data_IF_774716019198
#
_entry.id   IF_774716019198
#
_cell.length_a   1.000
_cell.length_b   1.000
_cell.length_c   1.000
_cell.angle_alpha   90.00
_cell.angle_beta   90.00
_cell.angle_gamma   90.00
#
_symmetry.space_group_name_H-M   'P 1'
#
loop_
_entity.id
_entity.type
_entity.pdbx_description
1 polymer ?
#
# COMPACT_ATOMS: atom_id res chain seq x y z
N UNK A 1 -14.52 9.84 9.40
CA UNK A 1 -14.95 8.90 8.04
C UNK A 1 -13.85 8.09 8.55
N UNK A 2 -13.89 7.32 7.71
CA UNK A 2 -13.07 5.80 7.28
C UNK A 2 -12.59 6.31 5.67
N UNK A 3 -11.51 6.65 5.53
CA UNK A 3 -10.62 6.81 4.49
C UNK A 3 -10.85 5.86 3.32
N UNK A 4 -10.83 4.66 3.80
CA UNK A 4 -10.29 3.50 3.03
C UNK A 4 -11.85 2.98 2.40
N UNK A 5 -12.90 3.72 2.89
CA UNK A 5 -14.56 3.47 2.30
C UNK A 5 -15.04 4.36 1.83
N UNK A 6 -14.54 5.68 1.99
CA UNK A 6 -15.08 6.84 1.01
C UNK A 6 -15.13 6.58 0.03
N UNK A 7 -16.43 7.17 -0.43
CA UNK A 7 -16.49 6.97 -1.93
C UNK A 7 -16.90 8.71 -2.58
N UNK A 8 -16.18 9.30 -1.83
CA UNK A 8 -15.81 11.08 -2.65
C UNK A 8 -15.19 11.11 -3.93
N UNK A 9 -14.36 9.81 -4.36
CA UNK A 9 -13.95 9.71 -6.04
C UNK A 9 -15.22 9.54 -6.99
N UNK A 10 -16.10 8.93 -6.24
CA UNK A 10 -17.39 8.91 -7.70
C UNK A 10 -17.85 10.05 -7.74
N UNK A 11 -17.26 11.15 -7.40
CA UNK A 11 -17.49 12.52 -7.87
C UNK A 11 -16.82 13.09 -8.86
N UNK A 12 -15.84 12.09 -9.49
CA UNK A 12 -14.75 12.41 -10.36
C UNK A 12 -14.28 11.37 -10.96
N UNK A 13 -14.47 10.28 -10.82
CA UNK A 13 -14.16 9.46 -11.69
C UNK A 13 -15.51 8.75 -11.77
N UNK A 14 -16.40 8.93 -12.70
CA UNK A 14 -17.56 8.35 -13.13
C UNK A 14 -17.66 7.48 -14.44
N UNK A 15 -16.50 7.96 -15.59
CA UNK A 15 -16.23 7.47 -16.93
C UNK A 15 -15.48 6.12 -16.78
N UNK A 16 -16.47 5.22 -17.25
CA UNK A 16 -16.18 4.10 -17.44
C UNK A 16 -14.50 3.62 -17.71
N UNK A 17 -14.20 4.57 -18.39
CA UNK A 17 -12.48 4.36 -19.12
C UNK A 17 -11.40 3.86 -18.33
N UNK A 18 -11.27 4.63 -17.22
CA UNK A 18 -10.46 4.16 -16.08
C UNK A 18 -10.28 2.92 -15.84
N UNK A 19 -9.29 2.63 -15.97
CA UNK A 19 -8.68 0.98 -15.44
C UNK A 19 -8.83 1.10 -14.29
N UNK A 20 -8.82 -0.20 -13.42
CA UNK A 20 -9.33 -0.26 -11.78
C UNK A 20 -8.67 -1.45 -11.47
N UNK A 21 -8.45 -1.76 -9.84
CA UNK A 21 -7.64 -2.22 -8.83
C UNK A 21 -6.08 -2.48 -9.14
N UNK A 22 -6.08 -3.21 -7.83
CA UNK A 22 -5.11 -3.30 -7.14
C UNK A 22 -3.92 -4.53 -8.33
N UNK A 23 -2.56 -3.98 -8.43
CA UNK A 23 -1.99 -4.63 -9.13
C UNK A 23 -0.25 -5.25 -8.26
N UNK A 24 -0.11 -6.48 -7.97
CA UNK A 24 0.87 -6.64 -7.71
C UNK A 24 2.31 -6.98 -8.78
N UNK A 25 2.75 -6.28 -8.97
CA UNK A 25 4.35 -6.21 -9.74
C UNK A 25 5.76 -6.86 -9.07
N UNK A 26 5.35 -8.11 -8.48
CA UNK A 26 6.83 -8.83 -7.77
C UNK A 26 8.01 -9.19 -8.20
N UNK A 27 9.28 -8.72 -7.88
CA UNK A 27 10.77 -9.12 -8.68
C UNK A 27 10.48 -10.40 -8.01
N UNK A 28 11.58 -11.01 -8.81
CA UNK A 28 11.92 -12.68 -8.83
C UNK A 28 12.53 -13.00 -7.62
N UNK A 29 13.45 -12.12 -7.21
CA UNK A 29 14.33 -12.42 -6.05
C UNK A 29 13.56 -11.62 -5.10
N UNK A 30 12.11 -11.74 -5.15
CA UNK A 30 11.24 -11.86 -3.38
C UNK A 30 11.29 -12.71 -2.95
N UNK A 31 11.68 -13.04 -2.31
CA UNK A 31 11.51 -14.17 -1.06
C UNK A 31 9.67 -14.93 -0.95
N UNK A 32 9.78 -16.25 -1.10
CA UNK A 32 8.34 -16.80 -1.08
C UNK A 32 7.73 -16.17 0.26
N UNK A 33 8.19 -16.33 1.44
CA UNK A 33 7.42 -15.59 2.70
C UNK A 33 6.45 -14.23 2.07
N UNK A 34 7.51 -13.37 2.03
CA UNK A 34 7.14 -12.09 1.25
C UNK A 34 6.15 -12.34 0.40
N UNK A 35 6.78 -12.83 -1.03
CA UNK A 35 5.47 -13.17 -1.57
C UNK A 35 4.00 -13.76 -1.52
N UNK A 36 4.05 -14.65 -1.17
CA UNK A 36 2.77 -15.31 -0.52
C UNK A 36 2.23 -14.20 0.43
N UNK A 37 2.56 -13.66 1.31
CA UNK A 37 1.86 -12.89 2.12
C UNK A 37 1.26 -11.45 1.79
N UNK A 38 2.12 -10.73 0.80
CA UNK A 38 1.41 -9.97 0.01
C UNK A 38 0.25 -10.13 -1.26
N UNK A 39 0.53 -11.67 -1.75
CA UNK A 39 -0.96 -12.17 -2.45
C UNK A 39 -2.15 -12.50 -1.65
N UNK A 40 -1.50 -12.90 -0.21
CA UNK A 40 -3.10 -13.08 0.14
C UNK A 40 -3.41 -11.78 0.81
N UNK A 41 -2.77 -11.02 1.20
CA UNK A 41 -3.25 -9.57 1.99
C UNK A 41 -3.87 -8.82 0.82
N UNK A 42 -3.43 -8.76 -0.70
CA UNK A 42 -4.07 -7.82 -1.70
C UNK A 42 -5.43 -8.66 -1.86
N UNK A 43 -5.51 -10.12 -1.71
CA UNK A 43 -6.80 -11.32 -2.68
C UNK A 43 -7.80 -10.35 -1.36
N UNK A 44 -7.34 -10.70 0.24
CA UNK A 44 -7.77 -9.98 0.92
C UNK A 44 -8.91 -8.57 0.97
N UNK A 45 -7.86 -7.89 0.36
CA UNK A 45 -8.32 -6.32 0.11
C UNK A 45 -9.32 -6.33 -1.16
N UNK A 46 -9.06 -6.65 -2.16
CA UNK A 46 -9.93 -7.24 -3.73
C UNK A 46 -11.37 -7.16 -2.89
N UNK A 47 -11.41 -8.21 -1.99
CA UNK A 47 -13.06 -8.69 -1.50
C UNK A 47 -13.51 -7.59 -0.52
N UNK A 48 -12.81 -6.40 -0.10
CA UNK A 48 -13.26 -6.07 1.14
C UNK A 48 -13.21 -3.92 0.77
N UNK A 49 -12.52 -3.53 -0.41
CA UNK A 49 -12.28 -2.71 -0.43
C UNK A 49 -12.41 -2.39 -2.03
N UNK A 50 -12.74 -1.01 -2.17
CA UNK A 50 -12.72 -0.42 -4.07
C UNK A 50 -11.42 -0.11 -4.14
N UNK A 51 -10.51 -0.04 -5.95
CA UNK A 51 -9.42 0.52 -6.26
C UNK A 51 -10.06 1.28 -7.65
N UNK A 52 -10.72 2.17 -7.50
CA UNK A 52 -11.21 2.99 -8.08
C UNK A 52 -10.45 3.34 -9.74
N UNK A 53 -9.06 3.78 -9.23
CA UNK A 53 -7.67 4.02 -10.32
C UNK A 53 -7.06 2.75 -10.04
N UNK A 54 -6.31 2.09 -11.07
CA UNK A 54 -5.35 1.33 -11.04
C UNK A 54 -4.45 1.59 -10.37
N UNK A 55 -4.15 0.80 -8.97
CA UNK A 55 -2.61 1.13 -8.67
C UNK A 55 -1.80 -0.16 -8.94
N UNK A 56 -0.69 -0.40 -9.79
CA UNK A 56 0.46 -0.93 -9.84
C UNK A 56 1.20 -0.80 -8.02
N UNK A 57 1.78 -1.97 -7.88
CA UNK A 57 2.67 -2.04 -6.65
C UNK A 57 4.00 -2.81 -6.88
N UNK A 58 4.65 -1.79 -7.05
CA UNK A 58 6.04 -2.40 -7.41
C UNK A 58 6.70 -2.94 -6.45
N UNK A 59 7.36 -4.20 -6.22
CA UNK A 59 7.80 -4.83 -4.62
C UNK A 59 9.06 -5.26 -5.49
N UNK A 60 9.77 -4.60 -4.17
CA UNK A 60 11.34 -4.71 -5.05
C UNK A 60 12.17 -5.58 -3.65
N UNK A 61 13.25 -6.43 -4.28
CA UNK A 61 13.76 -7.14 -3.71
C UNK A 61 14.93 -5.98 -2.69
N UNK A 62 15.64 -5.12 -3.36
CA UNK A 62 16.26 -4.22 -2.56
C UNK A 62 15.81 -3.57 -0.90
N UNK A 63 17.01 -2.74 -0.42
CA UNK A 63 16.37 -3.23 1.39
C UNK A 63 15.62 -1.51 1.39
N UNK A 64 16.10 -0.81 -0.47
CA UNK A 64 15.77 0.55 0.06
C UNK A 64 15.19 1.06 -1.48
N UNK A 65 14.72 1.95 -1.70
CA UNK A 65 14.20 2.32 -3.32
C UNK A 65 14.11 4.19 -3.12
N UNK A 66 14.37 4.36 -4.30
CA UNK A 66 14.17 5.53 -4.92
C UNK A 66 13.27 6.26 -4.62
N UNK A 67 12.76 7.25 -4.11
CA UNK A 67 11.30 7.88 -4.72
C UNK A 67 11.44 9.09 -5.96
N UNK A 68 10.51 9.47 -6.58
CA UNK A 68 10.67 10.41 -7.78
C UNK A 68 11.13 11.49 -7.08
N UNK A 69 11.26 11.79 -6.40
CA UNK A 69 11.87 12.93 -5.68
C UNK A 69 13.46 12.80 -5.26
N UNK A 70 13.96 11.49 -5.57
CA UNK A 70 15.60 11.30 -5.28
C UNK A 70 15.53 11.19 -3.83
N UNK A 71 14.71 10.81 -2.68
CA UNK A 71 14.87 10.04 -1.51
C UNK A 71 14.72 8.54 -1.38
N UNK A 72 15.57 8.53 -0.30
CA UNK A 72 16.05 6.98 -0.59
C UNK A 72 14.74 6.45 0.67
N UNK A 73 14.01 5.52 0.40
CA UNK A 73 12.97 5.57 1.04
C UNK A 73 12.38 3.94 0.88
N UNK A 74 11.93 3.30 2.44
CA UNK A 74 11.18 1.87 2.26
C UNK A 74 10.39 1.94 1.31
N UNK A 75 9.49 3.07 1.06
CA UNK A 75 8.15 2.54 0.64
C UNK A 75 7.83 4.11 -0.19
N UNK A 76 7.28 4.43 -1.43
CA UNK A 76 6.49 5.52 -1.72
C UNK A 76 5.39 5.29 -2.73
N UNK A 77 4.20 6.36 -2.20
CA UNK A 77 3.29 6.85 -3.31
C UNK A 77 3.67 7.36 -4.62
N UNK A 78 3.46 6.92 -5.48
CA UNK A 78 3.86 8.42 -6.49
C UNK A 78 1.95 8.73 -6.64
N UNK A 79 2.19 10.52 -6.32
CA UNK A 79 1.01 10.68 -6.90
C UNK A 79 1.04 12.36 -7.91
N UNK A 80 0.04 11.35 -9.17
CA UNK A 80 0.39 12.57 -10.17
C UNK A 80 -0.60 13.53 -10.40
N UNK A 81 -0.24 14.73 -10.94
CA UNK A 81 -1.12 15.94 -10.51
C UNK A 81 -2.35 15.35 -11.43
N UNK A 82 -2.07 14.89 -12.91
CA UNK A 82 -3.20 14.62 -13.44
C UNK A 82 -3.61 12.75 -13.24
N UNK A 83 -5.21 13.08 -13.05
CA UNK A 83 -5.93 12.30 -12.15
C UNK A 83 -5.90 10.99 -13.34
N UNK A 84 -6.18 11.10 -14.66
CA UNK A 84 -5.48 9.81 -15.90
C UNK A 84 -4.16 9.33 -15.97
N UNK A 85 -3.20 10.17 -15.24
CA UNK A 85 -2.13 9.15 -15.45
C UNK A 85 -2.44 8.48 -14.06
N UNK A 86 -1.64 7.47 -14.68
CA UNK A 86 -1.34 5.77 -13.48
C UNK A 86 -0.29 6.62 -12.42
N UNK A 87 -1.42 6.07 -10.87
CA UNK A 87 -0.10 6.28 -9.97
C UNK A 87 0.12 5.16 -10.03
N UNK A 88 1.51 5.17 -8.90
CA UNK A 88 1.88 3.83 -8.60
C UNK A 88 2.60 4.01 -6.99
N UNK A 89 2.43 2.56 -6.11
CA UNK A 89 3.76 2.49 -4.96
C UNK A 89 4.87 1.41 -5.68
N UNK A 90 5.54 1.66 -4.48
CA UNK A 90 6.91 1.18 -4.70
C UNK A 90 7.47 0.51 -3.13
N UNK A 91 7.63 -0.93 -3.24
CA UNK A 91 7.81 -0.95 -1.39
C UNK A 91 9.23 -1.92 -1.63
N UNK A 92 10.23 -1.23 -0.80
CA UNK A 92 11.41 -2.53 -0.52
C UNK A 92 10.82 -3.26 0.40
N UNK A 93 11.98 -4.77 -0.01
CA UNK A 93 11.37 -5.82 1.06
C UNK A 93 12.99 -6.31 1.66
N UNK A 94 13.56 -5.82 1.08
CA UNK A 94 15.40 -6.93 1.35
C UNK A 94 15.91 -6.83 2.87
N UNK A 95 15.35 -5.95 3.81
CA UNK A 95 15.21 -5.61 4.98
C UNK A 95 14.47 -6.74 5.80
N UNK A 96 13.70 -7.99 5.54
CA UNK A 96 12.57 -9.24 5.85
C UNK A 96 13.87 -10.21 6.32
N UNK A 97 14.63 -10.50 6.06
CA UNK A 97 15.62 -11.32 6.80
C UNK A 97 15.80 -11.02 7.82
N UNK A 98 16.36 -9.66 8.33
CA UNK A 98 16.90 -9.16 9.43
C UNK A 98 16.03 -8.73 9.82
N UNK A 99 14.62 -8.40 9.82
CA UNK A 99 13.66 -8.03 10.70
C UNK A 99 13.07 -8.98 11.53
N UNK A 100 13.19 -10.40 10.50
CA UNK A 100 12.83 -11.86 10.88
C UNK A 100 13.65 -12.40 12.28
N UNK A 101 14.45 -12.36 11.70
CA UNK A 101 15.72 -12.14 12.76
C UNK A 101 15.81 -11.23 14.17
N UNK A 102 15.51 -10.21 13.90
CA UNK A 102 14.90 -9.25 15.71
C UNK A 102 13.75 -9.23 15.90
N UNK A 103 12.95 -9.42 15.09
CA UNK A 103 11.39 -9.35 15.72
C UNK A 103 10.83 -10.15 15.32
N UNK A 104 10.88 -11.25 14.84
CA UNK A 104 10.31 -12.62 14.32
C UNK A 104 9.38 -12.54 13.16
N UNK A 105 9.25 -13.52 12.53
CA UNK A 105 8.75 -13.69 11.21
C UNK A 105 7.37 -12.80 11.07
N UNK A 106 6.39 -12.93 11.97
CA UNK A 106 4.92 -12.39 11.81
C UNK A 106 4.96 -11.36 12.12
N UNK A 107 6.24 -10.20 12.93
CA UNK A 107 6.23 -9.37 13.21
C UNK A 107 6.92 -8.31 11.73
N UNK A 108 8.12 -9.29 11.06
CA UNK A 108 8.99 -8.87 9.87
C UNK A 108 7.27 -9.04 8.79
N UNK A 109 6.47 -10.12 8.64
CA UNK A 109 5.45 -9.87 7.68
C UNK A 109 4.85 -8.26 7.63
N UNK A 110 4.24 -8.35 9.00
CA UNK A 110 3.55 -7.48 9.03
C UNK A 110 4.15 -5.98 9.15
N UNK A 111 5.40 -5.86 8.95
CA UNK A 111 6.02 -4.52 8.75
C UNK A 111 6.04 -4.47 7.55
N UNK A 112 6.34 -5.06 6.68
CA UNK A 112 6.14 -5.06 4.88
C UNK A 112 4.67 -5.11 4.36
N UNK A 113 3.92 -5.65 5.22
CA UNK A 113 2.20 -5.35 4.93
C UNK A 113 2.16 -3.90 5.27
N UNK A 114 2.37 -2.98 6.32
CA UNK A 114 2.77 -2.21 7.32
C UNK A 114 2.63 -0.97 6.02
N UNK A 115 3.54 -0.99 5.19
CA UNK A 115 4.34 -0.42 4.29
C UNK A 115 3.31 0.08 3.30
N UNK A 116 3.02 -1.38 2.45
CA UNK A 116 1.79 -1.22 1.78
C UNK A 116 0.55 -0.33 2.21
N UNK A 117 -0.13 -0.64 3.06
CA UNK A 117 -1.29 0.14 4.02
C UNK A 117 -1.06 1.72 4.15
N UNK A 118 0.36 1.91 4.71
CA UNK A 118 0.80 3.31 4.35
C UNK A 118 0.34 4.00 3.23
N UNK A 119 1.18 3.70 2.26
CA UNK A 119 1.26 4.26 0.64
C UNK A 119 -0.37 4.19 0.02
N UNK A 120 -1.01 2.88 0.21
CA UNK A 120 -2.52 2.72 -0.10
C UNK A 120 -3.15 3.54 0.89
N UNK A 121 -3.39 4.26 2.27
CA UNK A 121 -3.55 5.15 2.25
C UNK A 121 -3.41 6.37 1.88
N UNK A 122 -2.31 7.06 1.28
CA UNK A 122 -2.02 8.31 0.64
C UNK A 122 -3.02 7.92 -0.72
N UNK A 123 -3.06 6.83 -1.24
CA UNK A 123 -3.73 6.46 -2.92
C UNK A 123 -5.53 6.78 -2.35
N UNK A 124 -5.65 6.22 -1.31
CA UNK A 124 -7.23 6.93 -0.91
C UNK A 124 -7.64 8.56 -0.29
N UNK A 125 -6.00 8.78 0.08
CA UNK A 125 -6.12 10.41 0.41
C UNK A 125 -6.60 11.19 -1.24
N UNK A 126 -5.28 10.68 -2.11
CA UNK A 126 -5.22 11.17 -2.85
C UNK A 126 -6.25 11.40 -4.47
N UNK A 127 -6.95 9.85 -4.60
CA UNK A 127 -8.20 9.68 -5.23
C UNK A 127 -9.91 10.23 -4.22
N UNK A 128 -9.99 10.52 -3.49
CA UNK A 128 -10.53 11.14 -2.67
C UNK A 128 -10.49 12.81 -2.68
N UNK A 129 -9.47 13.46 -2.87
CA UNK A 129 -9.50 14.80 -3.09
C UNK A 129 -9.27 15.00 -1.69
N UNK A 130 -8.38 14.61 -0.75
CA UNK A 130 -8.64 15.26 0.82
C UNK A 130 -7.60 16.18 1.28
N UNK A 131 -8.21 16.67 1.53
CA UNK A 131 -7.33 18.36 1.83
C UNK A 131 -6.76 18.59 3.59
N UNK A 132 -5.62 17.85 3.29
CA UNK A 132 -4.79 17.49 4.79
C UNK A 132 -3.52 18.23 4.49
N UNK A 133 -3.30 19.12 5.67
CA UNK A 133 -1.49 19.29 5.31
C UNK A 133 -0.26 18.07 5.52
N UNK A 134 0.72 18.08 5.40
CA UNK A 134 1.66 16.83 5.16
C UNK A 134 1.86 15.81 5.95
N UNK A 135 1.90 16.74 7.23
CA UNK A 135 1.95 16.24 8.98
C UNK A 135 0.14 16.14 9.07
N UNK A 136 -0.48 15.94 8.49
CA UNK A 136 -1.76 15.26 8.48
C UNK A 136 -2.05 13.92 7.53
N UNK A 137 -1.51 14.01 6.74
CA UNK A 137 -1.56 12.94 5.94
C UNK A 137 -0.58 12.14 6.24
N UNK A 138 0.29 12.12 6.96
CA UNK A 138 1.12 11.17 7.73
C UNK A 138 1.22 10.43 8.48
N UNK A 139 -0.38 11.45 9.46
CA UNK A 139 -0.39 10.94 10.95
C UNK A 139 -1.93 10.12 10.44
N UNK A 140 -2.43 10.29 9.85
CA UNK A 140 -3.62 9.84 9.68
C UNK A 140 -3.08 8.05 8.70
N UNK A 141 -1.98 8.29 7.51
CA UNK A 141 -1.72 6.84 6.75
C UNK A 141 -0.90 6.00 8.36
N UNK A 142 -0.44 6.30 9.38
CA UNK A 142 0.33 5.93 10.08
C UNK A 142 -0.99 5.15 11.47
N UNK A 143 -1.88 5.88 11.34
CA UNK A 143 -3.04 5.54 11.91
C UNK A 143 -3.75 3.80 11.16
N UNK A 144 -4.25 4.25 10.32
CA UNK A 144 -4.41 3.61 9.18
C UNK A 144 -4.04 2.16 9.14
N UNK A 145 -2.46 2.10 9.00
CA UNK A 145 -1.39 0.85 8.86
C UNK A 145 -1.89 0.19 10.27
N UNK A 146 -1.87 0.70 11.53
CA UNK A 146 -2.58 -0.10 12.88
C UNK A 146 -3.85 -0.74 12.51
N UNK A 147 -4.57 0.34 11.85
CA UNK A 147 -6.69 -0.12 11.83
C UNK A 147 -6.34 -1.47 10.92
N UNK A 148 -5.79 -1.26 9.82
CA UNK A 148 -6.10 -2.06 8.55
C UNK A 148 -5.22 -3.28 8.91
N UNK A 149 -4.11 -3.57 9.23
CA UNK A 149 -3.44 -4.40 10.24
C UNK A 149 -4.11 -5.45 11.41
N UNK A 150 -4.61 -4.83 12.00
CA UNK A 150 -5.61 -5.27 12.83
C UNK A 150 -6.94 -5.58 12.67
N UNK A 151 -7.46 -5.16 11.34
CA UNK A 151 -8.59 -5.61 10.69
C UNK A 151 -8.22 -7.18 9.77
N UNK A 152 -6.98 -7.36 9.58
CA UNK A 152 -6.93 -8.80 8.44
C UNK A 152 -6.10 -9.76 9.86
N UNK A 153 -5.88 -8.96 10.61
CA UNK A 153 -5.32 -10.23 11.71
C UNK A 153 -6.25 -10.78 12.64
N UNK A 154 -7.86 -10.28 12.06
CA UNK A 154 -8.64 -10.97 12.97
C UNK A 154 -9.33 -12.11 11.86
N UNK A 155 -8.67 -12.31 10.74
CA UNK A 155 -8.82 -13.60 9.06
C UNK A 155 -8.03 -14.24 9.51
N UNK A 156 -6.87 -14.37 10.13
CA UNK A 156 -5.96 -15.62 10.01
C UNK A 156 -5.27 -15.44 11.61
N UNK A 157 -4.34 -16.66 11.92
CA UNK A 157 -3.54 -16.52 13.10
C UNK A 157 -2.02 -15.90 12.45
N UNK A 158 -1.74 -15.98 11.57
CA UNK A 158 -0.20 -15.42 10.98
C UNK A 158 -0.75 -14.88 9.79
N UNK A 159 0.42 -13.67 9.64
CA UNK A 159 0.73 -12.81 8.19
C UNK A 159 0.98 -13.53 7.02
#
# INVERSE_FOLDING_TARGET
MNIWTCKRWEKYYSDNNVRMGIRLRIEKTVTFEVRRALKEFTAWMRKKYSFPIRIPVYVKSSERIKARDGDIVCATFFEPDDKYVEPYIKIATGDYFELERTDGRDNALAAILGSLIHELTHYYQWINCINLTEVGRERQANAYTGIILGEYAKTREHP
#
